data_IF_242029376122
#
_entry.id   IF_242029376122
#
_cell.length_a   1.000
_cell.length_b   1.000
_cell.length_c   1.000
_cell.angle_alpha   90.00
_cell.angle_beta   90.00
_cell.angle_gamma   90.00
#
_symmetry.space_group_name_H-M   'P 1'
#
loop_
_entity.id
_entity.type
_entity.pdbx_description
1 polymer ?
#
# COMPACT_ATOMS: atom_id res chain seq x y z
N UNK A 1 23.56 44.28 43.54
CA UNK A 1 23.98 43.33 42.12
C UNK A 1 24.53 42.16 42.55
N UNK A 2 23.83 40.95 41.50
CA UNK A 2 24.43 39.64 42.18
C UNK A 2 23.62 38.73 40.80
N UNK A 3 24.64 38.77 40.03
CA UNK A 3 25.29 37.27 39.34
C UNK A 3 23.88 36.35 38.87
N UNK A 4 23.72 35.87 37.96
CA UNK A 4 23.07 34.67 36.56
C UNK A 4 22.39 34.02 37.76
N UNK A 5 21.40 33.28 36.40
CA UNK A 5 21.43 32.01 36.01
C UNK A 5 19.73 31.77 35.31
N UNK A 6 19.88 31.90 33.64
CA UNK A 6 18.65 31.46 33.08
C UNK A 6 18.84 29.85 32.84
N UNK A 7 18.31 28.72 33.18
CA UNK A 7 17.40 27.51 33.11
C UNK A 7 16.88 27.34 34.20
N UNK A 8 15.62 26.48 33.96
CA UNK A 8 15.10 25.06 35.02
C UNK A 8 13.79 25.48 35.52
N UNK A 9 12.69 25.97 34.20
CA UNK A 9 11.50 26.05 35.18
C UNK A 9 10.52 26.06 33.36
N UNK A 10 10.75 25.76 32.44
CA UNK A 10 9.55 25.61 31.20
C UNK A 10 9.04 23.91 31.98
N UNK A 11 8.11 23.48 32.72
CA UNK A 11 8.11 22.38 33.51
C UNK A 11 6.29 22.07 32.49
N UNK A 12 6.28 21.21 31.91
CA UNK A 12 4.99 19.93 32.06
C UNK A 12 3.64 20.61 31.23
N UNK A 13 3.80 20.40 29.61
CA UNK A 13 2.94 19.80 29.10
C UNK A 13 2.87 18.10 29.22
N UNK A 14 2.10 17.64 30.32
CA UNK A 14 1.79 16.14 30.58
C UNK A 14 1.66 15.63 29.06
N UNK A 15 2.83 14.61 28.71
CA UNK A 15 1.70 13.78 27.74
C UNK A 15 0.71 12.76 28.13
N UNK A 16 -0.12 13.10 28.22
CA UNK A 16 -0.79 11.90 28.92
C UNK A 16 -0.95 10.64 28.03
N UNK A 17 -0.19 9.59 27.90
CA UNK A 17 -0.19 8.79 27.25
C UNK A 17 -1.85 7.51 27.55
N UNK A 18 -2.66 8.09 27.45
CA UNK A 18 -4.13 7.69 27.60
C UNK A 18 -3.57 5.85 26.98
N UNK A 19 -3.43 4.76 28.32
CA UNK A 19 -3.32 3.35 27.80
C UNK A 19 -4.55 2.88 28.02
N UNK A 20 -4.90 2.52 26.83
CA UNK A 20 -6.18 1.75 26.64
C UNK A 20 -6.00 0.14 27.09
N UNK A 21 -6.40 -0.52 27.97
CA UNK A 21 -6.73 -1.74 28.37
C UNK A 21 -7.71 -2.40 27.41
N UNK A 22 -7.32 -2.88 26.46
CA UNK A 22 -8.26 -3.66 25.44
C UNK A 22 -8.54 -4.98 26.49
N UNK A 23 -9.91 -5.50 26.61
CA UNK A 23 -10.08 -6.68 27.25
C UNK A 23 -9.26 -7.88 26.26
N UNK A 24 -9.12 -8.99 27.06
CA UNK A 24 -8.47 -10.40 27.11
C UNK A 24 -8.78 -10.44 24.87
N UNK A 25 -7.97 -10.23 24.07
CA UNK A 25 -7.50 -10.79 23.13
C UNK A 25 -7.18 -12.57 23.04
N UNK A 26 -7.90 -12.92 22.05
CA UNK A 26 -7.03 -14.40 21.41
C UNK A 26 -5.66 -14.74 21.16
N UNK A 27 -5.26 -13.44 21.00
CA UNK A 27 -3.67 -13.09 20.42
C UNK A 27 -2.81 -14.33 21.29
N UNK A 28 -2.08 -15.26 21.22
CA UNK A 28 -1.42 -15.69 21.84
C UNK A 28 0.25 -15.06 21.35
N UNK A 29 0.24 -14.31 20.62
CA UNK A 29 1.50 -13.45 20.77
C UNK A 29 1.71 -11.92 19.71
N UNK A 30 2.16 -10.59 20.42
CA UNK A 30 1.80 -9.68 19.61
C UNK A 30 3.29 -9.27 19.87
N UNK A 31 3.80 -7.77 18.95
CA UNK A 31 5.31 -7.49 18.77
C UNK A 31 4.90 -6.58 17.55
N UNK A 32 5.55 -4.92 18.81
CA UNK A 32 4.70 -3.71 18.20
C UNK A 32 6.29 -3.50 16.42
N UNK A 33 5.76 -3.82 15.79
CA UNK A 33 6.60 -3.56 14.65
C UNK A 33 6.25 -2.59 14.30
N UNK A 34 6.72 -1.87 13.15
CA UNK A 34 6.50 -0.66 13.01
C UNK A 34 6.02 -0.54 11.38
N UNK A 35 5.15 -0.11 11.12
CA UNK A 35 4.54 0.14 10.15
C UNK A 35 4.27 1.46 8.94
N UNK A 36 4.61 1.49 7.93
CA UNK A 36 4.54 2.56 7.11
C UNK A 36 3.74 2.24 5.59
N UNK A 37 2.66 3.09 5.54
CA UNK A 37 1.37 3.45 4.58
C UNK A 37 1.35 3.86 3.36
N UNK A 38 1.11 3.58 1.95
CA UNK A 38 1.33 5.02 0.93
C UNK A 38 0.09 4.58 -0.02
N UNK A 39 0.25 5.08 -1.08
CA UNK A 39 -0.20 4.65 -2.40
C UNK A 39 0.85 5.13 -3.50
N UNK A 40 0.75 3.86 -4.43
CA UNK A 40 1.51 4.34 -5.76
C UNK A 40 0.85 5.23 -6.41
N UNK A 41 2.19 5.00 -7.52
CA UNK A 41 1.35 6.48 -8.36
C UNK A 41 0.71 5.78 -9.72
N UNK A 42 0.08 6.36 -10.74
CA UNK A 42 -0.74 5.65 -11.79
C UNK A 42 -0.07 5.12 -13.04
N UNK A 43 1.16 4.97 -12.59
CA UNK A 43 2.22 4.67 -14.21
C UNK A 43 2.22 2.97 -14.35
N UNK A 44 1.18 2.46 -14.92
CA UNK A 44 0.92 1.28 -15.42
C UNK A 44 1.23 1.43 -16.17
N UNK A 45 2.16 -0.01 -16.25
CA UNK A 45 2.48 -0.63 -17.69
C UNK A 45 1.43 -1.93 -18.32
N UNK A 46 1.37 -1.81 -19.44
CA UNK A 46 0.92 -3.36 -20.34
C UNK A 46 2.40 -4.64 -20.01
N UNK A 47 1.21 -5.71 -19.40
CA UNK A 47 2.38 -7.04 -19.11
C UNK A 47 2.03 -7.53 -20.76
N UNK A 48 3.00 -8.04 -21.78
CA UNK A 48 3.22 -8.17 -23.17
C UNK A 48 3.11 -9.85 -23.30
N UNK A 49 3.30 -10.62 -22.08
CA UNK A 49 3.38 -12.03 -22.44
C UNK A 49 2.01 -12.34 -22.25
N UNK A 50 0.99 -11.91 -21.46
CA UNK A 50 -0.28 -12.15 -21.37
C UNK A 50 -0.84 -10.78 -21.18
N UNK A 51 -2.28 -11.44 -21.28
CA UNK A 51 -3.58 -10.08 -21.08
C UNK A 51 -3.43 -9.62 -19.50
N UNK A 52 -2.38 -8.71 -19.42
CA UNK A 52 -2.83 -8.38 -18.38
C UNK A 52 -1.97 -6.45 -18.00
N UNK A 53 -1.78 -5.90 -16.69
CA UNK A 53 -1.51 -4.71 -16.71
C UNK A 53 -0.14 -5.10 -15.21
N UNK A 54 0.93 -3.97 -14.69
CA UNK A 54 2.01 -4.21 -13.93
C UNK A 54 2.02 -2.68 -13.04
N UNK A 55 2.16 -2.51 -12.26
CA UNK A 55 3.13 -1.56 -11.40
C UNK A 55 4.01 -1.88 -10.43
N UNK A 56 5.19 -1.06 -10.71
CA UNK A 56 6.08 -1.29 -9.43
C UNK A 56 5.60 0.16 -8.18
N UNK A 57 5.73 -0.48 -7.11
CA UNK A 57 5.49 0.12 -6.10
C UNK A 57 6.63 0.84 -5.28
N UNK A 58 6.81 1.62 -5.57
CA UNK A 58 8.10 2.60 -5.03
C UNK A 58 7.67 2.61 -3.33
N UNK A 59 8.49 1.91 -2.39
CA UNK A 59 8.42 2.16 -1.08
C UNK A 59 10.02 2.71 -0.33
N UNK A 60 10.74 3.53 -1.43
CA UNK A 60 12.21 4.07 -0.45
C UNK A 60 11.99 5.15 0.03
N UNK A 61 10.59 6.07 0.48
CA UNK A 61 10.36 7.07 1.45
C UNK A 61 10.57 6.30 2.83
N UNK A 62 10.28 5.34 2.96
CA UNK A 62 9.63 4.88 4.63
C UNK A 62 11.23 3.87 4.58
N UNK A 63 12.19 3.80 4.15
CA UNK A 63 13.70 3.47 4.45
C UNK A 63 13.53 2.09 5.56
N UNK A 64 12.86 0.95 4.90
CA UNK A 64 12.99 -0.60 5.52
C UNK A 64 14.16 -0.91 5.74
N UNK A 65 14.45 -1.66 6.49
CA UNK A 65 15.58 -2.40 6.49
C UNK A 65 15.98 -3.67 6.02
N UNK A 66 14.53 -4.45 6.61
CA UNK A 66 14.69 -5.82 5.90
C UNK A 66 13.51 -5.40 4.45
N UNK A 67 13.09 -6.69 4.08
CA UNK A 67 11.96 -6.61 3.29
C UNK A 67 10.73 -6.72 4.16
N UNK A 68 9.80 -5.65 4.16
CA UNK A 68 9.05 -5.61 5.13
C UNK A 68 7.43 -6.60 4.90
N UNK A 69 6.90 -7.27 5.27
CA UNK A 69 5.47 -7.67 4.68
C UNK A 69 4.37 -7.32 4.18
N UNK A 70 4.37 -6.81 3.10
CA UNK A 70 3.27 -5.79 2.05
C UNK A 70 2.01 -6.58 2.05
N UNK A 71 0.68 -5.64 2.58
CA UNK A 71 -0.33 -5.33 2.03
C UNK A 71 -0.77 -4.97 0.99
N UNK A 72 -1.64 -5.38 0.13
CA UNK A 72 -2.37 -4.53 -0.90
C UNK A 72 -3.85 -4.00 -0.34
N UNK A 73 -3.64 -2.97 -1.36
CA UNK A 73 -5.48 -2.74 -1.63
C UNK A 73 -5.08 -1.83 -3.10
N UNK A 74 -6.33 -2.25 -3.92
CA UNK A 74 -6.30 -1.29 -5.04
C UNK A 74 -7.99 -0.23 -4.93
N UNK A 75 -7.76 0.67 -5.17
CA UNK A 75 -8.55 2.16 -5.02
C UNK A 75 -8.56 2.71 -6.38
N UNK A 76 -9.57 3.47 -6.70
CA UNK A 76 -9.86 4.31 -8.02
C UNK A 76 -11.78 4.68 -8.01
N UNK A 77 -11.35 4.98 -9.47
CA UNK A 77 -13.30 5.80 -9.56
C UNK A 77 -14.26 4.35 -9.70
N UNK A 78 -13.44 3.44 -11.13
CA UNK A 78 -14.68 2.54 -10.99
C UNK A 78 -13.95 1.57 -11.68
N UNK A 79 -14.56 0.09 -11.54
CA UNK A 79 -14.48 -1.10 -12.24
C UNK A 79 -13.31 -1.42 -11.94
N UNK A 80 -12.42 -1.65 -10.29
CA UNK A 80 -11.53 -1.99 -9.98
C UNK A 80 -11.91 -3.63 -9.62
N UNK A 81 -13.18 -4.00 -9.35
CA UNK A 81 -13.60 -4.85 -9.02
C UNK A 81 -13.47 -6.13 -9.85
N UNK A 82 -13.02 -5.48 -11.38
CA UNK A 82 -12.89 -6.98 -12.25
C UNK A 82 -11.92 -6.93 -12.83
N UNK A 83 -10.57 -7.07 -11.38
CA UNK A 83 -9.38 -7.39 -12.12
C UNK A 83 -8.61 -8.42 -11.06
N UNK A 84 -8.45 -9.42 -10.62
CA UNK A 84 -7.32 -10.33 -10.02
C UNK A 84 -5.88 -9.62 -9.55
N UNK A 85 -5.62 -10.58 -8.89
CA UNK A 85 -3.88 -10.18 -8.59
C UNK A 85 -3.41 -8.82 -7.27
N UNK A 86 -4.58 -8.16 -7.38
CA UNK A 86 -4.33 -7.00 -6.22
C UNK A 86 -3.71 -7.49 -5.53
N UNK A 87 -3.46 -8.84 -4.46
CA UNK A 87 -2.84 -8.94 -3.51
C UNK A 87 -1.24 -9.92 -3.49
N UNK A 88 -1.28 -10.38 -5.02
CA UNK A 88 -0.40 -11.08 -5.23
C UNK A 88 1.04 -10.49 -5.78
N UNK A 89 1.80 -10.24 -4.37
CA UNK A 89 2.82 -9.24 -4.10
C UNK A 89 4.05 -9.99 -5.35
N UNK A 90 4.84 -9.59 -6.16
CA UNK A 90 6.12 -10.07 -6.47
C UNK A 90 7.17 -9.05 -6.09
N UNK A 91 8.17 -10.07 -6.52
CA UNK A 91 9.62 -9.27 -6.31
C UNK A 91 9.99 -7.90 -4.82
N UNK A 92 8.99 -8.84 -3.42
CA UNK A 92 9.41 -7.60 -2.78
C UNK A 92 11.12 -7.66 -2.35
N UNK A 93 10.87 -5.88 -1.64
CA UNK A 93 12.28 -5.52 -1.73
C UNK A 93 12.26 -4.06 -0.54
N UNK A 94 12.69 -4.18 0.11
CA UNK A 94 12.76 -3.45 1.03
C UNK A 94 12.70 -1.58 0.45
N UNK A 95 12.66 -1.62 -0.75
CA UNK A 95 12.46 -0.26 -1.61
C UNK A 95 11.10 -0.73 -2.42
N UNK A 96 10.61 -1.54 -2.73
CA UNK A 96 9.34 -2.15 -3.37
C UNK A 96 9.01 -3.18 -3.80
N UNK A 97 8.16 -2.83 -4.81
CA UNK A 97 7.87 -4.69 -5.37
C UNK A 97 6.75 -4.28 -6.65
N UNK A 98 6.36 -5.37 -7.05
CA UNK A 98 5.41 -5.51 -8.47
C UNK A 98 4.34 -5.74 -7.60
N UNK A 99 3.42 -5.67 -8.77
CA UNK A 99 1.85 -6.18 -8.85
C UNK A 99 1.52 -6.04 -10.30
N UNK A 100 1.01 -7.31 -10.47
CA UNK A 100 0.45 -7.71 -11.59
C UNK A 100 -1.25 -7.80 -11.63
N UNK A 101 -1.97 -7.25 -12.72
CA UNK A 101 -3.57 -6.76 -12.54
C UNK A 101 -3.87 -7.70 -13.89
N UNK A 102 -4.60 -8.77 -13.75
CA UNK A 102 -5.25 -9.39 -14.91
C UNK A 102 -6.76 -9.40 -14.99
N UNK A 103 -7.44 -9.25 -16.33
CA UNK A 103 -8.92 -8.88 -16.16
C UNK A 103 -9.83 -10.31 -15.96
N UNK A 104 -10.43 -10.17 -14.65
CA UNK A 104 -11.54 -11.70 -14.53
C UNK A 104 -12.50 -11.35 -15.61
N UNK A 105 -12.77 -12.47 -15.99
CA UNK A 105 -14.30 -12.77 -16.68
C UNK A 105 -15.31 -12.44 -16.16
N UNK A 106 -15.81 -11.88 -17.20
CA UNK A 106 -17.21 -11.29 -16.95
C UNK A 106 -18.26 -11.82 -16.80
N UNK A 107 -18.56 -12.60 -15.46
CA UNK A 107 -19.73 -13.39 -14.98
C UNK A 107 -20.87 -13.36 -15.12
N UNK A 108 -21.06 -11.61 -14.77
CA UNK A 108 -22.07 -10.82 -15.21
C UNK A 108 -22.62 -10.70 -16.58
N UNK A 109 -22.16 -11.17 -17.22
CA UNK A 109 -22.59 -11.17 -18.87
C UNK A 109 -23.59 -12.07 -18.49
N UNK A 110 -24.96 -12.08 -18.84
CA UNK A 110 -25.56 -12.75 -19.48
C UNK A 110 -25.59 -13.35 -21.14
N UNK A 111 -24.83 -14.09 -21.50
CA UNK A 111 -24.14 -14.21 -22.76
C UNK A 111 -23.62 -15.67 -22.79
N UNK A 112 -23.68 -16.49 -23.73
CA UNK A 112 -23.16 -17.53 -23.66
C UNK A 112 -21.88 -17.61 -24.50
N UNK A 113 -21.74 -16.16 -24.53
CA UNK A 113 -20.34 -15.61 -25.23
C UNK A 113 -19.64 -15.09 -23.94
N UNK A 114 -18.43 -15.85 -23.33
CA UNK A 114 -17.21 -15.44 -22.96
C UNK A 114 -16.81 -14.21 -23.02
N UNK A 115 -17.19 -12.78 -22.20
CA UNK A 115 -16.80 -11.67 -22.85
C UNK A 115 -15.62 -11.03 -21.85
N UNK A 116 -14.42 -11.02 -22.45
CA UNK A 116 -13.24 -10.68 -21.69
C UNK A 116 -13.51 -9.18 -21.19
N UNK A 117 -13.25 -8.69 -19.68
CA UNK A 117 -13.42 -7.23 -19.45
C UNK A 117 -12.29 -6.52 -20.01
N UNK A 118 -13.00 -5.10 -19.99
CA UNK A 118 -11.97 -4.53 -20.80
C UNK A 118 -11.69 -4.31 -22.81
N UNK A 119 -12.16 -4.91 -23.31
CA UNK A 119 -11.63 -5.19 -24.68
C UNK A 119 -10.87 -6.29 -24.77
N UNK A 120 -10.31 -7.15 -23.56
CA UNK A 120 -9.72 -8.28 -24.04
C UNK A 120 -7.91 -8.20 -24.23
N UNK A 121 -7.84 -6.77 -23.57
CA UNK A 121 -6.03 -6.82 -23.92
C UNK A 121 -5.83 -5.52 -22.91
N UNK A 122 -4.16 -6.06 -23.01
CA UNK A 122 -3.53 -5.03 -22.26
C UNK A 122 -3.36 -3.89 -22.55
N UNK A 123 -3.71 -3.32 -23.16
CA UNK A 123 -3.67 -2.05 -23.45
C UNK A 123 -5.30 -1.18 -23.13
N UNK A 124 -6.23 -2.21 -23.72
CA UNK A 124 -7.63 -1.89 -23.04
C UNK A 124 -7.69 -1.61 -21.80
N UNK A 125 -6.98 -2.65 -20.74
CA UNK A 125 -6.79 -2.79 -19.23
C UNK A 125 -6.23 -1.65 -18.80
N UNK A 126 -5.18 -1.29 -19.75
CA UNK A 126 -4.15 0.00 -19.12
C UNK A 126 -5.01 1.02 -19.16
N UNK A 127 -5.68 1.71 -20.81
CA UNK A 127 -6.79 2.63 -20.83
C UNK A 127 -7.86 2.77 -20.05
N UNK A 128 -8.53 1.58 -19.19
CA UNK A 128 -9.21 1.66 -17.78
C UNK A 128 -8.51 2.14 -16.50
N UNK A 129 -7.84 1.43 -16.18
CA UNK A 129 -7.04 2.01 -15.55
C UNK A 129 -6.00 3.13 -14.82
N UNK A 130 -5.95 4.12 -16.01
CA UNK A 130 -5.65 5.43 -15.99
C UNK A 130 -6.73 6.59 -16.05
N UNK A 131 -7.88 6.46 -17.22
CA UNK A 131 -9.36 6.61 -17.00
C UNK A 131 -9.84 6.90 -15.87
N UNK A 132 -9.46 5.77 -14.83
CA UNK A 132 -10.36 5.39 -13.59
C UNK A 132 -9.07 5.77 -12.80
N UNK A 133 -8.38 5.98 -12.91
CA UNK A 133 -7.31 6.51 -11.94
C UNK A 133 -7.11 5.81 -10.71
N UNK A 134 -6.71 4.32 -11.19
CA UNK A 134 -6.30 3.08 -10.47
C UNK A 134 -5.36 3.54 -9.95
N UNK A 135 -4.87 3.23 -8.31
CA UNK A 135 -3.39 3.17 -7.74
C UNK A 135 -3.65 1.56 -6.66
N UNK A 136 -2.27 1.61 -6.12
CA UNK A 136 -2.41 0.35 -4.81
C UNK A 136 -2.18 1.44 -4.21
N UNK A 137 -3.18 1.21 -3.08
CA UNK A 137 -2.97 1.48 -1.57
C UNK A 137 -2.30 0.32 -0.65
N UNK A 138 -1.15 0.67 -0.22
CA UNK A 138 0.01 -0.30 0.50
C UNK A 138 0.21 0.16 1.83
N UNK A 139 0.48 -1.20 2.63
CA UNK A 139 0.93 -0.98 4.30
C UNK A 139 2.02 -1.87 4.09
N UNK A 140 3.63 -1.53 4.28
CA UNK A 140 4.67 -2.30 4.53
C UNK A 140 4.59 -2.50 6.27
N UNK A 141 4.74 -3.70 6.86
CA UNK A 141 5.36 -3.98 8.43
C UNK A 141 6.29 -4.43 8.58
N UNK A 142 7.00 -3.72 9.00
CA UNK A 142 8.12 -4.21 9.64
C UNK A 142 9.45 -3.23 9.95
N UNK A 143 10.69 -3.47 10.32
CA UNK A 143 11.53 -2.59 10.64
C UNK A 143 12.06 -1.17 9.90
N UNK A 144 11.69 -0.22 10.24
CA UNK A 144 12.01 1.19 9.21
C UNK A 144 12.72 2.22 10.30
N UNK A 145 13.68 3.09 9.43
CA UNK A 145 14.47 4.24 10.23
C UNK A 145 13.00 5.69 9.45
N UNK A 146 12.48 6.23 9.76
CA UNK A 146 11.72 7.65 9.41
C UNK A 146 13.17 8.36 9.14
N UNK A 147 13.03 9.32 8.17
CA UNK A 147 13.96 10.61 8.51
C UNK A 147 13.93 11.06 9.23
N UNK A 148 14.42 11.38 10.34
CA UNK A 148 14.46 12.39 11.81
C UNK A 148 13.93 13.70 10.83
N UNK A 149 13.16 13.90 11.56
CA UNK A 149 12.25 15.64 11.30
C UNK A 149 12.71 16.32 12.11
N UNK A 150 13.87 17.20 11.34
CA UNK A 150 14.86 18.62 11.69
C UNK A 150 14.07 19.93 11.68
#
# INVERSE_FOLDING_TARGET
MKITTMYCCLLLILSVSISFSYGSHNVTSYSSTPSCTGVSTSDWKEFKEEVGIYIDVDTTPCNFQDTPMYFTSIAGKLYHWKVSGVTAIYDPKPTGFRIYLAPVPNIFASSTVVQVSYGGTSAGLLNYALKHKWQINWMGVGAYYPPLEI
#
